data_IF_351769652215
#
_entry.id   IF_351769652215
#
_cell.length_a   1.000
_cell.length_b   1.000
_cell.length_c   1.000
_cell.angle_alpha   90.00
_cell.angle_beta   90.00
_cell.angle_gamma   90.00
#
_symmetry.space_group_name_H-M   'P 1'
#
loop_
_entity.id
_entity.type
_entity.pdbx_description
1 polymer ?
#
# COMPACT_ATOMS: atom_id res chain seq x y z
N UNK A 1 37.83 -1.75 -8.63
CA UNK A 1 36.31 -1.77 -8.17
C UNK A 1 35.96 -1.32 -7.72
N UNK A 2 34.81 0.05 -8.39
CA UNK A 2 34.25 1.08 -7.52
C UNK A 2 32.44 0.84 -8.01
N UNK A 3 31.96 -0.19 -6.61
CA UNK A 3 30.84 -0.28 -7.00
C UNK A 3 30.30 0.84 -6.33
N UNK A 4 29.43 1.74 -7.41
CA UNK A 4 29.24 3.38 -7.07
C UNK A 4 28.41 3.85 -6.11
N UNK A 5 28.89 4.53 -4.95
CA UNK A 5 27.81 4.51 -3.68
C UNK A 5 26.36 5.20 -3.97
N UNK A 6 26.57 5.77 -5.67
CA UNK A 6 25.36 6.26 -5.83
C UNK A 6 24.23 5.25 -6.27
N UNK A 7 24.56 3.99 -6.45
CA UNK A 7 23.68 3.16 -7.12
C UNK A 7 22.61 2.32 -5.86
N UNK A 8 23.10 3.05 -4.17
CA UNK A 8 23.06 2.65 -2.58
C UNK A 8 22.03 3.59 -2.37
N UNK A 9 22.30 4.76 -3.33
CA UNK A 9 21.24 5.83 -2.86
C UNK A 9 20.20 5.38 -3.55
N UNK A 10 19.03 5.49 -2.65
CA UNK A 10 17.82 5.81 -3.63
C UNK A 10 16.36 5.47 -1.94
N UNK A 11 14.95 5.57 -2.23
CA UNK A 11 14.39 5.73 -1.08
C UNK A 11 14.24 4.23 -0.78
N UNK A 12 13.85 4.56 0.67
CA UNK A 12 13.61 3.39 1.83
C UNK A 12 12.17 2.35 1.18
N UNK A 13 12.51 1.56 1.32
CA UNK A 13 11.23 0.35 0.92
C UNK A 13 10.04 0.71 2.09
N UNK A 14 10.18 1.14 3.10
CA UNK A 14 9.26 1.80 3.97
C UNK A 14 9.06 2.77 3.83
N UNK A 15 9.33 3.98 3.15
CA UNK A 15 8.76 5.50 2.90
C UNK A 15 8.10 5.43 1.95
N UNK A 16 6.95 5.81 2.11
CA UNK A 16 5.45 6.27 1.39
C UNK A 16 5.49 7.93 1.12
N UNK A 17 6.32 8.16 -0.18
CA UNK A 17 6.60 9.76 -0.62
C UNK A 17 5.19 10.57 0.17
N UNK A 18 4.35 10.22 -0.59
CA UNK A 18 2.97 11.04 -0.57
C UNK A 18 1.80 9.89 0.27
N UNK A 19 1.03 10.41 1.09
CA UNK A 19 -0.10 9.91 2.12
C UNK A 19 -0.94 11.20 2.82
N UNK A 20 -2.38 10.89 2.09
CA UNK A 20 -3.57 11.47 2.20
C UNK A 20 -4.37 10.85 3.50
N UNK A 21 -4.59 11.44 4.36
CA UNK A 21 -6.17 11.04 5.56
C UNK A 21 -6.98 12.37 5.65
N UNK A 22 -7.88 11.70 4.90
CA UNK A 22 -9.28 12.57 5.39
C UNK A 22 -9.85 12.20 6.38
N UNK A 23 -10.95 12.59 7.12
CA UNK A 23 -12.26 12.29 7.89
C UNK A 23 -12.92 13.26 8.01
N UNK A 24 -14.40 12.95 7.84
CA UNK A 24 -15.80 13.74 7.51
C UNK A 24 -16.39 13.13 8.32
N UNK A 25 -16.65 13.72 10.21
CA UNK A 25 -17.71 13.24 10.48
C UNK A 25 -19.03 14.12 10.17
N UNK A 26 -20.56 13.60 10.15
CA UNK A 26 -21.31 14.28 9.84
C UNK A 26 -22.18 13.84 10.91
N UNK A 27 -23.00 14.62 11.48
CA UNK A 27 -24.34 14.69 12.27
C UNK A 27 -25.92 14.58 11.43
N UNK A 28 -26.23 12.97 10.94
CA UNK A 28 -27.28 13.06 10.27
C UNK A 28 -28.37 13.91 10.90
N UNK A 29 -28.91 14.73 10.18
CA UNK A 29 -29.88 16.32 10.91
C UNK A 29 -31.20 15.32 10.77
N UNK A 30 -31.85 14.71 10.77
CA UNK A 30 -32.48 13.51 11.30
C UNK A 30 -32.70 13.07 12.57
N UNK A 31 -34.47 13.75 13.36
CA UNK A 31 -34.79 13.44 14.94
C UNK A 31 -35.22 14.51 15.32
N UNK A 32 -35.69 14.20 16.28
CA UNK A 32 -36.29 15.55 17.67
C UNK A 32 -35.44 16.56 17.67
N UNK A 33 -35.69 17.89 17.34
CA UNK A 33 -34.94 18.96 17.24
C UNK A 33 -33.64 19.33 16.16
N UNK A 34 -34.15 18.18 15.36
CA UNK A 34 -33.32 18.37 14.38
C UNK A 34 -33.88 19.12 12.67
N UNK A 35 -33.48 19.41 11.61
CA UNK A 35 -34.06 19.77 10.55
C UNK A 35 -34.74 19.25 9.66
N UNK A 36 -34.83 18.12 9.76
CA UNK A 36 -36.06 16.78 9.47
C UNK A 36 -36.34 15.87 10.46
N UNK A 37 -37.85 15.60 10.30
CA UNK A 37 -38.41 14.99 11.63
C UNK A 37 -38.66 15.55 13.15
N UNK A 38 -38.31 16.66 12.73
CA UNK A 38 -38.87 17.67 14.20
C UNK A 38 -40.07 17.07 15.05
N UNK A 39 -41.32 16.43 14.61
CA UNK A 39 -42.47 16.46 14.58
C UNK A 39 -42.74 14.68 14.51
N UNK A 40 -41.54 13.93 14.79
CA UNK A 40 -41.60 12.42 15.07
C UNK A 40 -41.76 12.42 16.30
N UNK A 41 -42.58 10.97 16.78
CA UNK A 41 -43.25 10.30 17.67
C UNK A 41 -42.11 9.92 18.15
N UNK A 42 -41.87 9.56 19.34
CA UNK A 42 -41.15 8.91 20.28
C UNK A 42 -40.26 7.80 19.98
N UNK A 43 -41.10 6.89 18.93
CA UNK A 43 -40.16 5.61 18.53
C UNK A 43 -39.39 5.36 17.63
N UNK A 44 -39.76 6.58 16.40
CA UNK A 44 -39.65 6.93 15.26
C UNK A 44 -38.27 7.82 15.25
N UNK A 45 -38.12 8.91 16.58
CA UNK A 45 -37.23 9.33 17.05
C UNK A 45 -35.70 8.59 17.66
N UNK A 46 -36.24 7.41 18.17
CA UNK A 46 -35.60 6.67 18.72
C UNK A 46 -34.97 5.29 18.03
N UNK A 47 -35.51 5.03 16.58
CA UNK A 47 -35.20 4.61 15.63
C UNK A 47 -34.16 5.30 14.27
N UNK A 48 -34.33 6.69 14.37
CA UNK A 48 -34.15 7.22 13.04
C UNK A 48 -33.59 8.33 13.41
N UNK A 49 -33.31 9.03 14.42
CA UNK A 49 -32.84 10.21 15.15
C UNK A 49 -31.63 9.80 15.78
N UNK A 50 -30.94 11.30 15.43
CA UNK A 50 -29.47 11.17 16.36
C UNK A 50 -28.56 9.85 16.06
N UNK A 51 -28.48 9.85 14.80
CA UNK A 51 -27.66 9.05 13.85
C UNK A 51 -26.06 10.39 13.90
N UNK A 52 -25.13 9.82 13.90
CA UNK A 52 -23.85 9.97 13.56
C UNK A 52 -22.87 9.16 12.17
N UNK A 53 -22.57 9.80 11.15
CA UNK A 53 -21.79 9.33 10.09
C UNK A 53 -20.16 9.67 10.57
N UNK A 54 -19.55 8.59 9.89
CA UNK A 54 -18.04 9.75 9.76
C UNK A 54 -17.64 8.59 8.95
N UNK A 55 -16.76 8.86 7.90
CA UNK A 55 -15.65 8.61 6.62
C UNK A 55 -14.35 8.95 6.61
N UNK A 56 -13.66 7.83 6.76
CA UNK A 56 -12.42 8.13 6.97
C UNK A 56 -12.09 7.36 5.36
N UNK A 57 -11.48 8.18 4.48
CA UNK A 57 -10.38 8.39 3.29
C UNK A 57 -9.41 8.30 3.58
N UNK A 58 -8.51 6.89 3.01
CA UNK A 58 -6.93 7.17 3.28
C UNK A 58 -6.66 6.37 2.27
N UNK A 59 -5.33 7.36 1.24
CA UNK A 59 -4.75 7.31 -0.30
C UNK A 59 -3.51 7.28 0.33
N UNK A 60 -2.70 6.59 -0.44
CA UNK A 60 -1.32 6.64 -0.14
C UNK A 60 -0.55 6.62 -1.94
N UNK A 61 0.77 6.70 -2.19
CA UNK A 61 1.69 6.37 -3.37
C UNK A 61 1.69 5.09 -3.19
N UNK A 62 2.42 4.83 -3.93
CA UNK A 62 3.34 2.84 -3.99
C UNK A 62 4.46 2.92 -3.02
N UNK A 63 4.63 2.00 -2.85
CA UNK A 63 6.15 1.57 -2.24
C UNK A 63 7.74 1.44 -3.27
N UNK A 64 8.64 1.82 -2.81
CA UNK A 64 9.62 1.87 -3.62
C UNK A 64 10.19 0.74 -3.15
N UNK A 65 10.31 0.11 -4.58
CA UNK A 65 11.03 -0.72 -4.02
C UNK A 65 12.45 -1.38 -5.39
N UNK A 66 13.59 -2.03 -4.88
CA UNK A 66 14.88 -2.33 -5.43
C UNK A 66 14.63 -3.61 -6.16
N UNK A 67 14.96 -3.16 -7.26
CA UNK A 67 15.37 -4.86 -7.97
C UNK A 67 16.14 -5.31 -7.78
N UNK A 68 15.90 -6.65 -8.05
CA UNK A 68 17.38 -7.64 -7.63
C UNK A 68 16.94 -8.81 -8.22
N UNK A 69 17.57 -9.48 -8.93
CA UNK A 69 17.41 -10.97 -9.22
C UNK A 69 18.16 -12.07 -8.40
N UNK A 70 17.35 -13.15 -7.87
CA UNK A 70 18.14 -14.07 -7.14
C UNK A 70 18.17 -15.37 -8.01
N UNK A 71 19.31 -16.38 -8.29
CA UNK A 71 19.08 -17.14 -9.13
C UNK A 71 19.45 -18.45 -8.58
N UNK A 72 18.98 -19.69 -8.65
CA UNK A 72 19.98 -20.87 -8.69
C UNK A 72 21.20 -20.95 -9.42
N UNK A 73 21.58 -19.70 -10.01
CA UNK A 73 22.82 -19.82 -10.59
C UNK A 73 23.41 -18.63 -10.42
N UNK A 74 24.39 -18.92 -9.22
CA UNK A 74 24.94 -17.70 -8.29
C UNK A 74 26.02 -17.36 -9.77
N UNK A 75 25.46 -15.89 -9.74
CA UNK A 75 26.32 -15.28 -10.82
C UNK A 75 27.35 -14.44 -9.46
N UNK A 76 28.46 -14.71 -10.03
CA UNK A 76 29.63 -14.41 -9.34
C UNK A 76 30.65 -13.08 -10.28
N UNK A 77 30.32 -11.73 -9.81
CA UNK A 77 30.57 -10.85 -10.74
C UNK A 77 32.05 -11.47 -10.54
N UNK A 78 32.81 -11.82 -10.03
CA UNK A 78 34.98 -12.03 -9.49
C UNK A 78 35.35 -13.75 -10.58
N UNK A 79 33.60 -14.32 -11.08
CA UNK A 79 34.21 -15.18 -10.97
C UNK A 79 33.26 -15.78 -12.32
N UNK A 80 33.55 -15.48 -13.71
CA UNK A 80 33.27 -16.46 -14.92
C UNK A 80 33.23 -17.63 -15.20
N UNK A 81 33.60 -18.37 -14.29
CA UNK A 81 34.10 -19.97 -14.60
C UNK A 81 33.35 -20.83 -13.66
N UNK A 82 32.70 -20.62 -13.16
CA UNK A 82 31.74 -21.54 -12.10
C UNK A 82 30.54 -20.97 -11.19
N UNK A 83 29.85 -21.74 -11.26
CA UNK A 83 28.53 -20.94 -10.57
C UNK A 83 29.73 -21.34 -8.78
N UNK A 84 28.83 -20.51 -7.85
CA UNK A 84 29.16 -20.67 -6.73
C UNK A 84 28.84 -22.39 -5.73
N UNK A 85 29.05 -23.39 -6.63
CA UNK A 85 28.98 -24.43 -6.06
C UNK A 85 28.88 -24.68 -4.30
N UNK A 86 28.57 -24.69 -3.91
CA UNK A 86 28.40 -24.74 -2.08
C UNK A 86 28.35 -23.92 -1.23
N UNK A 87 27.74 -22.79 -2.00
CA UNK A 87 27.70 -21.33 -0.82
C UNK A 87 25.97 -21.42 -1.62
N UNK A 88 25.33 -22.33 -1.26
CA UNK A 88 23.94 -22.09 -1.36
C UNK A 88 22.79 -21.52 -0.92
N UNK A 89 23.80 -20.24 -0.65
CA UNK A 89 22.97 -19.15 0.06
C UNK A 89 23.00 -18.13 -0.87
N UNK A 90 21.70 -18.47 -1.11
CA UNK A 90 20.90 -17.19 -1.84
C UNK A 90 20.41 -16.22 -0.69
N UNK A 91 20.93 -16.25 0.42
CA UNK A 91 20.45 -15.19 1.18
C UNK A 91 21.49 -13.84 1.43
N UNK A 92 22.92 -13.81 1.01
CA UNK A 92 23.40 -13.10 1.06
C UNK A 92 23.74 -12.16 0.11
N UNK A 93 23.44 -12.08 -1.43
CA UNK A 93 23.45 -11.31 -2.14
C UNK A 93 22.26 -11.12 -3.51
N UNK A 94 21.68 -10.53 -3.06
CA UNK A 94 21.04 -9.62 -3.97
C UNK A 94 21.65 -9.03 -5.18
N UNK A 95 21.73 -9.52 -6.39
CA UNK A 95 22.46 -8.93 -7.15
C UNK A 95 21.12 -7.77 -8.09
N UNK A 96 21.81 -6.52 -8.13
CA UNK A 96 20.89 -6.05 -8.84
C UNK A 96 21.19 -5.69 -10.57
N UNK A 97 20.21 -6.14 -11.16
CA UNK A 97 20.60 -5.68 -13.07
C UNK A 97 21.07 -4.80 -13.34
N UNK A 98 21.15 -4.88 -14.50
CA UNK A 98 21.33 -3.58 -15.49
C UNK A 98 19.77 -3.12 -15.42
N UNK A 99 19.57 -1.72 -16.09
CA UNK A 99 18.68 -1.65 -16.44
C UNK A 99 18.75 -0.74 -17.68
N UNK A 100 18.00 -1.60 -18.57
CA UNK A 100 18.09 -1.18 -20.24
C UNK A 100 16.84 -0.39 -20.94
N UNK A 101 15.47 -0.37 -20.41
CA UNK A 101 14.57 0.29 -20.63
C UNK A 101 14.07 1.00 -19.71
N UNK A 102 12.80 1.26 -19.64
CA UNK A 102 11.86 1.44 -18.32
C UNK A 102 11.14 0.99 -18.18
N UNK A 103 11.55 0.73 -16.75
CA UNK A 103 10.81 -0.86 -15.89
C UNK A 103 9.19 -0.23 -15.42
N UNK A 104 9.16 0.57 -15.07
CA UNK A 104 8.19 1.50 -14.40
C UNK A 104 6.99 1.45 -15.38
N UNK A 105 7.01 0.18 -16.40
CA UNK A 105 5.47 0.31 -17.47
C UNK A 105 5.26 -1.13 -17.79
N UNK A 106 4.14 -1.11 -18.39
CA UNK A 106 2.89 -0.67 -18.31
C UNK A 106 2.07 -0.30 -17.47
N UNK A 107 2.29 -0.57 -15.67
CA UNK A 107 1.32 -0.02 -14.87
C UNK A 107 0.21 -0.78 -14.66
N UNK A 108 -0.14 -1.55 -15.40
CA UNK A 108 -1.28 -2.17 -15.41
C UNK A 108 -2.01 -3.30 -13.96
N UNK A 109 -2.73 -3.99 -14.53
CA UNK A 109 -3.24 -5.07 -13.07
C UNK A 109 -2.40 -6.07 -13.43
N UNK A 110 -2.28 -6.54 -14.66
CA UNK A 110 -1.79 -7.98 -15.13
C UNK A 110 -0.15 -7.80 -15.05
N UNK A 111 -0.04 -6.80 -15.21
CA UNK A 111 1.67 -6.26 -15.61
C UNK A 111 1.93 -5.11 -15.05
N UNK A 112 2.91 -4.93 -13.81
CA UNK A 112 2.88 -3.63 -13.12
C UNK A 112 4.49 -2.70 -13.63
N UNK A 113 5.10 -3.77 -13.84
CA UNK A 113 6.64 -3.48 -14.86
C UNK A 113 6.86 -4.49 -15.66
N UNK A 114 8.00 -4.08 -16.11
CA UNK A 114 8.53 -4.45 -17.54
C UNK A 114 9.63 -5.28 -17.15
N UNK A 115 9.71 -6.54 -17.25
CA UNK A 115 11.22 -7.46 -16.52
C UNK A 115 11.50 -7.48 -17.55
N UNK A 116 11.35 -6.76 -18.95
CA UNK A 116 12.54 -6.98 -20.24
C UNK A 116 13.14 -5.84 -19.94
N UNK A 117 12.96 -4.65 -19.28
CA UNK A 117 13.95 -3.86 -19.42
C UNK A 117 14.90 -4.29 -18.31
N UNK A 118 15.17 -5.27 -17.87
CA UNK A 118 16.55 -5.59 -17.04
C UNK A 118 17.14 -6.87 -17.91
N UNK A 119 18.18 -6.56 -17.79
CA UNK A 119 19.71 -7.67 -17.99
C UNK A 119 20.34 -8.12 -16.83
N UNK A 120 21.54 -9.57 -17.10
CA UNK A 120 21.96 -9.42 -16.38
C UNK A 120 23.07 -8.64 -16.40
N UNK A 121 23.94 -8.47 -15.73
CA UNK A 121 25.37 -7.44 -15.97
C UNK A 121 26.03 -8.64 -16.21
N UNK A 122 27.50 -7.83 -17.33
CA UNK A 122 28.31 -8.40 -17.54
C UNK A 122 29.54 -9.30 -16.84
N UNK A 123 30.23 -10.47 -16.90
CA UNK A 123 31.28 -10.36 -16.02
C UNK A 123 31.99 -10.07 -15.48
N UNK A 124 31.82 -9.27 -13.74
CA UNK A 124 32.78 -8.71 -13.33
C UNK A 124 32.14 -7.00 -13.05
N UNK A 125 31.14 -6.86 -13.60
CA UNK A 125 30.23 -6.13 -13.35
C UNK A 125 29.17 -5.58 -12.74
N UNK A 126 29.16 -4.49 -11.44
CA UNK A 126 28.08 -4.55 -11.20
C UNK A 126 26.75 -3.89 -12.20
N UNK A 127 25.29 -4.15 -11.42
CA UNK A 127 24.36 -4.08 -12.18
C UNK A 127 23.66 -2.15 -12.14
N UNK A 128 23.35 -1.42 -12.83
CA UNK A 128 23.31 -0.02 -12.53
C UNK A 128 21.74 0.05 -11.73
N UNK A 129 21.25 -0.90 -11.62
CA UNK A 129 19.27 -0.45 -11.15
C UNK A 129 19.41 0.49 -9.72
N UNK A 130 19.46 1.25 -9.65
CA UNK A 130 19.53 2.12 -8.47
C UNK A 130 18.31 1.87 -7.42
N UNK A 131 18.75 1.82 -5.57
CA UNK A 131 17.66 1.74 -4.80
C UNK A 131 16.49 2.16 -5.30
N UNK A 132 15.11 1.62 -4.88
CA UNK A 132 13.93 1.98 -4.43
C UNK A 132 13.50 3.08 -6.08
N UNK A 133 13.83 2.24 -7.53
CA UNK A 133 13.83 2.70 -8.74
C UNK A 133 12.57 2.32 -9.20
N UNK A 134 11.47 1.25 -8.04
CA UNK A 134 10.90 0.69 -9.52
C UNK A 134 9.38 1.50 -8.21
N UNK A 135 8.62 2.01 -9.07
CA UNK A 135 7.04 2.23 -7.62
C UNK A 135 5.95 0.88 -8.04
N UNK A 136 5.87 0.44 -7.17
CA UNK A 136 4.95 -0.33 -6.74
C UNK A 136 3.85 0.62 -6.93
N UNK A 137 2.10 0.12 -6.41
CA UNK A 137 0.76 0.31 -7.04
C UNK A 137 0.49 1.24 -5.78
N UNK A 138 -0.01 2.40 -5.90
CA UNK A 138 -0.79 2.94 -4.70
C UNK A 138 -1.53 2.39 -4.30
N UNK A 139 -1.96 2.66 -3.22
CA UNK A 139 -3.58 2.50 -2.65
C UNK A 139 -4.21 3.32 -1.96
N UNK A 140 -5.52 3.07 -2.03
CA UNK A 140 -5.95 4.02 -1.11
C UNK A 140 -7.58 3.32 0.09
N UNK A 141 -7.90 3.34 0.17
CA UNK A 141 -9.38 2.56 1.59
C UNK A 141 -10.52 3.86 1.74
N UNK A 142 -11.49 3.56 2.05
CA UNK A 142 -12.84 4.39 2.16
C UNK A 142 -13.06 3.37 3.27
N UNK A 143 -13.21 3.48 4.80
CA UNK A 143 -14.15 3.25 5.49
C UNK A 143 -15.26 3.85 6.00
N UNK A 144 -16.69 3.70 6.43
CA UNK A 144 -17.68 4.09 6.75
C UNK A 144 -18.34 4.10 8.12
N UNK A 145 -18.28 5.02 9.25
CA UNK A 145 -19.01 4.27 10.00
C UNK A 145 -20.20 5.11 10.67
N UNK A 146 -21.06 4.46 11.03
CA UNK A 146 -22.30 4.93 11.48
C UNK A 146 -22.76 4.74 13.18
N UNK A 147 -22.92 5.45 13.87
CA UNK A 147 -23.41 5.19 15.59
C UNK A 147 -24.03 6.26 16.07
N UNK A 148 -24.83 5.46 16.84
CA UNK A 148 -25.72 6.29 17.96
C UNK A 148 -25.38 6.39 19.36
N UNK A 149 -25.49 7.08 20.00
CA UNK A 149 -25.73 7.38 21.37
C UNK A 149 -27.53 7.43 22.07
N UNK A 150 -27.75 6.16 22.55
CA UNK A 150 -28.56 5.83 23.85
C UNK A 150 -28.72 6.07 25.00
N UNK A 151 -29.27 6.93 25.31
CA UNK A 151 -29.19 7.62 26.64
C UNK A 151 -30.31 6.94 27.15
N UNK A 152 -30.37 5.76 28.05
CA UNK A 152 -31.03 5.13 29.08
C UNK A 152 -30.97 5.91 30.20
N UNK A 153 -32.05 6.43 31.12
CA UNK A 153 -31.68 6.59 32.24
C UNK A 153 -30.59 7.20 32.74
N UNK A 154 -30.01 8.47 32.93
CA UNK A 154 -28.52 9.23 33.60
C UNK A 154 -28.00 8.04 33.90
N UNK A 155 -27.94 6.54 33.96
CA UNK A 155 -26.76 5.96 34.29
C UNK A 155 -26.42 4.71 33.25
N UNK A 156 -27.81 5.03 32.36
CA UNK A 156 -26.68 3.54 30.99
C UNK A 156 -26.83 4.38 29.86
N UNK A 157 -25.56 4.04 29.64
CA UNK A 157 -25.23 4.90 27.87
C UNK A 157 -25.19 3.43 27.00
N UNK A 158 -26.04 3.17 26.15
CA UNK A 158 -25.88 1.95 24.98
C UNK A 158 -25.10 2.90 23.37
N UNK A 159 -24.04 2.56 23.23
CA UNK A 159 -24.26 2.83 21.94
C UNK A 159 -23.77 2.09 20.61
N UNK A 160 -24.91 1.86 19.51
CA UNK A 160 -24.84 1.41 18.73
C UNK A 160 -23.73 1.81 17.42
N UNK A 161 -23.08 0.79 16.76
CA UNK A 161 -22.33 0.84 16.31
C UNK A 161 -21.92 0.35 14.80
N UNK A 162 -21.74 0.68 13.40
CA UNK A 162 -21.94 -0.08 12.50
C UNK A 162 -21.06 0.30 11.50
N UNK A 163 -19.45 -0.83 11.33
CA UNK A 163 -17.92 -0.05 10.73
C UNK A 163 -18.55 -0.98 9.31
N UNK A 164 -18.15 -0.61 8.38
CA UNK A 164 -17.94 -0.47 6.64
C UNK A 164 -16.38 -0.33 6.38
N UNK A 165 -15.72 -1.81 6.49
CA UNK A 165 -14.18 -1.40 6.31
C UNK A 165 -13.99 -1.72 4.93
N UNK A 166 -13.36 -0.99 4.25
CA UNK A 166 -13.05 -0.83 2.38
C UNK A 166 -14.71 -1.00 2.01
N UNK A 167 -15.36 0.55 2.31
CA UNK A 167 -16.75 0.29 2.23
C UNK A 167 -17.03 0.24 0.08
N UNK A 168 -16.02 0.44 -0.37
CA UNK A 168 -16.16 0.42 -1.90
C UNK A 168 -15.42 -1.01 -2.45
N UNK A 169 -14.93 -2.12 -1.31
CA UNK A 169 -14.68 -3.07 -1.80
C UNK A 169 -13.36 -2.85 -2.81
N UNK A 170 -12.71 -2.09 -2.56
CA UNK A 170 -11.43 -1.64 -3.44
C UNK A 170 -10.01 -2.73 -3.12
N UNK A 171 -9.84 -3.38 -4.40
CA UNK A 171 -8.53 -4.41 -4.02
C UNK A 171 -7.28 -3.58 -3.56
N UNK A 172 -6.61 -3.98 -2.74
CA UNK A 172 -5.11 -3.28 -2.18
C UNK A 172 -4.53 -4.38 -2.83
N UNK A 173 -3.54 -4.08 -3.93
CA UNK A 173 -2.38 -4.83 -4.56
C UNK A 173 -1.04 -4.45 -3.46
N UNK A 174 -0.66 -5.68 -3.49
CA UNK A 174 0.88 -5.34 -2.96
C UNK A 174 1.81 -5.83 -3.52
N UNK A 175 3.07 -5.33 -4.25
CA UNK A 175 3.56 -5.59 -5.39
C UNK A 175 3.97 -7.07 -4.47
N UNK A 176 4.06 -8.09 -5.04
CA UNK A 176 4.35 -9.32 -4.73
C UNK A 176 6.01 -9.66 -5.00
N UNK A 177 6.64 -10.29 -4.72
CA UNK A 177 7.76 -10.85 -5.02
C UNK A 177 7.68 -11.55 -6.06
N UNK A 178 7.78 -10.91 -7.87
CA UNK A 178 7.82 -11.29 -8.63
C UNK A 178 8.74 -12.79 -8.99
N UNK A 179 8.18 -14.04 -8.63
CA UNK A 179 8.90 -15.25 -9.19
C UNK A 179 9.74 -15.05 -10.69
#
# INVERSE_FOLDING_TARGET
>A
MNESPDSDRGPDIHVVPHRVVANAPWDIPVGKNRKYGSTMPGWADALFGGWTASTIFQARSGLNLTPFFSGYYSYNPWNTAKPLDGLGNSFCCAWRPDVTGDPNTPQTRDQWFDQTAYSIPGPGEFGNAKKGSLEGPGTWIVNFSIFKDIVAKDRFRLQLTALLDNAFNHPQFFPGYGD
#
